data_IF_436022364038
#
_entry.id   IF_436022364038
#
_cell.length_a   1.000
_cell.length_b   1.000
_cell.length_c   1.000
_cell.angle_alpha   90.00
_cell.angle_beta   90.00
_cell.angle_gamma   90.00
#
_symmetry.space_group_name_H-M   'P 1'
#
loop_
_entity.id
_entity.type
_entity.pdbx_description
1 polymer ?
#
# COMPACT_ATOMS: atom_id res chain seq x y z
N UNK A 1 40.88 -12.11 31.55
CA UNK A 1 40.06 -12.22 30.04
C UNK A 1 40.42 -10.74 29.45
N UNK A 2 40.71 -10.75 28.09
CA UNK A 2 41.32 -9.43 27.93
C UNK A 2 40.16 -8.31 27.55
N UNK A 3 40.58 -7.28 28.36
CA UNK A 3 39.34 -5.39 28.03
C UNK A 3 40.01 -5.30 26.41
N UNK A 4 41.04 -5.54 26.12
CA UNK A 4 41.61 -5.15 25.00
C UNK A 4 40.65 -5.56 23.49
N UNK A 5 40.21 -6.84 23.53
CA UNK A 5 39.83 -7.50 22.39
C UNK A 5 38.33 -6.94 22.48
N UNK A 6 37.88 -6.76 23.06
CA UNK A 6 36.05 -6.15 23.21
C UNK A 6 36.04 -4.74 22.48
N UNK A 7 37.15 -3.91 23.24
CA UNK A 7 37.17 -2.62 22.20
C UNK A 7 37.34 -2.72 20.73
N UNK A 8 38.07 -3.90 19.86
CA UNK A 8 37.88 -3.64 18.51
C UNK A 8 36.32 -4.11 17.83
N UNK A 9 35.73 -4.48 18.79
CA UNK A 9 34.13 -4.88 18.20
C UNK A 9 33.27 -3.49 18.07
N UNK A 10 34.11 -2.90 18.78
CA UNK A 10 32.90 -1.28 18.90
C UNK A 10 32.42 -0.75 17.35
N UNK A 11 33.29 -0.72 16.17
CA UNK A 11 32.88 0.10 15.18
C UNK A 11 32.08 -1.05 14.22
N UNK A 12 31.86 -2.40 14.80
CA UNK A 12 31.05 -3.31 14.03
C UNK A 12 29.51 -2.99 14.30
N UNK A 13 29.40 -2.59 16.09
CA UNK A 13 27.93 -2.84 16.72
C UNK A 13 27.69 -1.10 16.07
N UNK A 14 28.16 -0.04 15.72
CA UNK A 14 27.96 1.26 14.99
C UNK A 14 27.48 1.20 13.60
N UNK A 15 27.62 -0.10 13.40
CA UNK A 15 26.63 0.13 11.63
C UNK A 15 25.49 -0.41 11.74
N UNK A 16 25.00 -1.20 12.93
CA UNK A 16 23.60 -1.94 13.22
C UNK A 16 22.53 -0.74 13.02
N UNK A 17 22.61 0.56 13.56
CA UNK A 17 21.16 1.48 13.14
C UNK A 17 21.63 2.02 11.73
N UNK A 18 22.56 1.37 10.58
CA UNK A 18 22.24 1.89 9.33
C UNK A 18 21.36 0.77 8.44
N UNK A 19 20.86 -0.11 9.24
CA UNK A 19 19.87 -0.74 8.73
C UNK A 19 18.32 0.18 8.21
N UNK A 20 18.21 0.68 7.01
CA UNK A 20 17.40 1.21 6.50
C UNK A 20 15.88 0.69 6.58
N UNK A 21 14.87 1.35 6.94
CA UNK A 21 13.51 1.14 6.36
C UNK A 21 13.49 1.21 5.30
N UNK A 22 12.32 0.49 5.00
CA UNK A 22 11.80 0.07 3.08
C UNK A 22 11.12 0.92 3.29
N UNK A 23 10.83 1.78 2.21
CA UNK A 23 9.90 2.77 1.98
C UNK A 23 9.62 2.54 0.31
N UNK A 24 8.65 1.71 -0.29
CA UNK A 24 8.30 2.31 -1.53
C UNK A 24 6.81 2.56 -1.80
N UNK A 25 6.39 3.25 -2.79
CA UNK A 25 4.94 3.32 -3.34
C UNK A 25 4.92 2.94 -4.97
N UNK A 26 3.60 2.69 -4.37
CA UNK A 26 2.39 2.26 -6.13
C UNK A 26 1.22 3.26 -6.54
N UNK A 27 1.10 3.47 -7.49
CA UNK A 27 0.29 4.51 -7.89
C UNK A 27 -0.67 3.95 -8.73
N UNK A 28 -2.26 3.75 -8.90
CA UNK A 28 -2.83 3.89 -10.08
C UNK A 28 -3.69 5.21 -10.66
N UNK A 29 -3.00 5.81 -11.31
CA UNK A 29 -3.66 6.88 -11.94
C UNK A 29 -4.62 6.15 -12.99
N UNK A 30 -5.72 7.61 -12.52
CA UNK A 30 -7.52 7.30 -13.25
C UNK A 30 -7.08 7.92 -14.81
N UNK A 31 -7.44 6.93 -15.66
CA UNK A 31 -7.55 7.69 -17.16
C UNK A 31 -8.51 8.67 -16.98
N UNK A 32 -8.18 9.93 -17.69
CA UNK A 32 -8.64 11.19 -18.13
C UNK A 32 -8.94 12.14 -17.10
N UNK A 33 -8.48 11.79 -15.91
CA UNK A 33 -8.86 12.46 -14.73
C UNK A 33 -7.02 12.60 -13.79
N UNK A 34 -7.46 14.00 -13.46
CA UNK A 34 -6.12 14.01 -12.58
C UNK A 34 -6.10 13.68 -11.12
N UNK A 35 -7.13 11.80 -10.79
CA UNK A 35 -7.12 11.27 -9.75
C UNK A 35 -6.01 9.77 -9.56
N UNK A 36 -5.93 10.37 -8.70
CA UNK A 36 -4.79 8.75 -8.35
C UNK A 36 -5.32 8.08 -6.92
N UNK A 37 -5.09 6.64 -7.08
CA UNK A 37 -5.08 6.10 -5.87
C UNK A 37 -3.76 5.60 -5.64
N UNK A 38 -2.43 5.91 -4.49
CA UNK A 38 -1.11 5.57 -4.34
C UNK A 38 -1.43 4.82 -3.06
N UNK A 39 -0.44 3.37 -2.83
CA UNK A 39 -0.19 2.88 -2.31
C UNK A 39 1.31 3.44 -2.12
N UNK A 40 1.46 3.64 -0.07
CA UNK A 40 2.92 3.28 0.45
C UNK A 40 3.16 2.48 1.42
N UNK A 41 4.40 1.63 1.08
CA UNK A 41 4.48 0.85 1.68
C UNK A 41 5.71 1.07 2.61
N UNK A 42 5.40 0.92 4.18
CA UNK A 42 6.65 1.58 5.07
C UNK A 42 6.63 0.19 5.72
N UNK A 43 8.02 -0.65 6.03
CA UNK A 43 8.80 -1.32 6.32
C UNK A 43 9.73 -1.08 7.92
N UNK A 44 9.15 -0.59 8.58
CA UNK A 44 10.45 -0.13 9.49
C UNK A 44 11.40 -0.93 9.71
N UNK A 45 11.57 -1.96 9.83
CA UNK A 45 12.72 -2.90 9.43
C UNK A 45 12.70 -3.94 8.58
N UNK A 46 13.66 -4.18 7.62
CA UNK A 46 13.79 -4.94 6.47
C UNK A 46 13.62 -6.20 6.77
N UNK A 47 14.13 -6.91 7.81
CA UNK A 47 13.42 -8.00 7.94
C UNK A 47 12.06 -8.65 8.70
N UNK A 48 11.19 -7.40 8.82
CA UNK A 48 10.11 -7.88 9.57
C UNK A 48 8.97 -8.35 7.87
N UNK A 49 8.15 -9.43 8.41
CA UNK A 49 7.75 -10.09 7.48
C UNK A 49 6.07 -9.47 7.36
N UNK A 50 6.05 -8.12 7.96
CA UNK A 50 4.86 -7.02 7.85
C UNK A 50 5.45 -5.53 7.42
N UNK A 51 4.29 -5.02 7.00
CA UNK A 51 4.71 -3.74 6.81
C UNK A 51 3.19 -2.70 7.12
N UNK A 52 3.58 -1.08 7.15
CA UNK A 52 2.48 -0.48 7.67
C UNK A 52 2.10 -0.07 5.80
N UNK A 53 0.77 -0.19 5.44
CA UNK A 53 0.32 0.41 4.02
C UNK A 53 -0.96 1.57 4.44
N UNK A 54 -0.15 2.86 3.67
CA UNK A 54 -0.97 3.96 4.01
C UNK A 54 -1.59 4.07 2.14
N UNK A 55 -3.11 4.42 2.65
CA UNK A 55 -3.76 4.26 1.14
C UNK A 55 -4.27 5.54 0.96
N UNK A 56 -3.78 5.73 0.03
CA UNK A 56 -3.95 7.62 -0.36
C UNK A 56 -4.98 7.79 -1.62
N UNK A 57 -5.91 8.40 -1.23
CA UNK A 57 -7.01 8.87 -2.83
C UNK A 57 -6.48 10.50 -2.50
N UNK A 58 -6.07 10.51 -3.73
CA UNK A 58 -5.69 12.05 -4.63
C UNK A 58 -6.72 12.13 -5.29
N UNK A 59 -6.98 13.42 -5.54
CA UNK A 59 -7.02 14.45 -6.59
C UNK A 59 -7.21 15.88 -6.33
N UNK A 60 -5.61 16.58 -7.02
CA UNK A 60 -5.01 17.61 -6.97
C UNK A 60 -5.90 18.90 -7.72
N UNK A 61 -5.94 20.01 -7.09
CA UNK A 61 -5.77 20.78 -5.63
C UNK A 61 -6.97 20.35 -4.66
N UNK A 62 -7.55 19.41 -5.04
CA UNK A 62 -9.05 19.60 -4.27
C UNK A 62 -8.78 19.10 -3.60
N UNK A 63 -8.61 17.55 -2.75
CA UNK A 63 -8.15 16.97 -1.91
C UNK A 63 -7.09 15.60 -2.17
N UNK A 64 -6.48 15.89 -0.95
CA UNK A 64 -5.49 14.66 -0.36
C UNK A 64 -6.08 14.12 0.94
N UNK A 65 -6.49 12.70 0.77
CA UNK A 65 -6.83 12.12 2.34
C UNK A 65 -6.31 10.74 2.29
N UNK A 66 -6.64 9.72 3.42
CA UNK A 66 -6.24 8.45 2.59
C UNK A 66 -5.98 7.86 4.63
N UNK A 67 -5.87 6.70 4.53
CA UNK A 67 -5.63 5.71 5.81
C UNK A 67 -4.31 5.28 6.22
N UNK A 68 -3.94 4.80 7.61
CA UNK A 68 -2.68 3.92 7.48
C UNK A 68 -3.41 2.27 7.40
N UNK A 69 -3.22 0.92 7.33
CA UNK A 69 -3.38 -0.01 7.43
C UNK A 69 -2.57 -0.56 8.13
N UNK A 70 -2.38 -1.00 9.19
CA UNK A 70 -1.09 -1.81 10.25
C UNK A 70 -1.05 -2.79 9.51
N UNK A 71 0.43 -3.66 10.01
CA UNK A 71 1.03 -4.76 9.75
C UNK A 71 0.37 -5.91 8.50
N UNK A 72 0.17 -5.12 7.28
CA UNK A 72 0.24 -5.86 6.09
C UNK A 72 1.11 -6.98 5.80
N UNK A 73 0.74 -8.53 5.76
CA UNK A 73 2.20 -9.20 5.61
C UNK A 73 2.28 -9.25 4.01
N UNK A 74 4.13 -9.20 3.98
CA UNK A 74 5.15 -8.23 3.05
C UNK A 74 4.91 -9.35 1.71
N UNK A 75 4.36 -10.38 1.51
CA UNK A 75 3.79 -11.22 0.92
C UNK A 75 2.64 -11.13 0.02
N UNK A 76 1.79 -10.57 0.46
CA UNK A 76 0.04 -10.27 0.18
C UNK A 76 -0.21 -8.90 -1.03
N UNK A 77 -0.75 -9.37 -1.83
CA UNK A 77 -0.70 -9.11 -2.96
C UNK A 77 -2.37 -8.42 -3.04
N UNK A 78 -2.09 -7.24 -2.70
CA UNK A 78 -3.47 -6.41 -2.48
C UNK A 78 -4.30 -6.01 -3.75
N UNK A 79 -5.74 -6.95 -3.63
CA UNK A 79 -6.12 -6.70 -4.79
C UNK A 79 -7.57 -4.73 -5.17
N UNK A 80 -7.22 -4.64 -6.34
CA UNK A 80 -7.50 -3.30 -6.80
C UNK A 80 -8.64 -3.42 -7.74
N UNK A 81 -10.05 -2.89 -7.64
CA UNK A 81 -10.82 -3.12 -8.32
C UNK A 81 -11.84 -1.63 -8.45
N UNK A 82 -12.55 -1.45 -9.43
CA UNK A 82 -13.59 -0.73 -9.61
C UNK A 82 -14.95 -1.24 -9.12
N UNK A 83 -15.30 -0.51 -8.28
CA UNK A 83 -16.63 -1.22 -7.97
C UNK A 83 -17.83 -0.93 -8.95
N UNK A 84 -19.04 -1.92 -8.48
CA UNK A 84 -20.74 -1.19 -10.08
C UNK A 84 -20.51 0.16 -9.83
N UNK A 85 -21.56 0.87 -10.87
CA UNK A 85 -21.97 2.27 -10.87
C UNK A 85 -23.21 2.52 -10.03
N UNK A 86 -23.27 1.25 -9.18
CA UNK A 86 -24.38 1.23 -8.02
C UNK A 86 -24.63 2.56 -6.72
N UNK A 87 -23.06 3.00 -6.91
CA UNK A 87 -22.78 4.19 -5.94
C UNK A 87 -22.75 5.42 -6.26
N UNK A 88 -23.34 6.20 -5.38
CA UNK A 88 -23.28 7.43 -5.74
C UNK A 88 -22.55 8.14 -6.68
N UNK A 89 -21.26 7.72 -6.40
CA UNK A 89 -19.92 8.63 -6.80
C UNK A 89 -18.81 6.70 -6.91
N UNK A 90 -18.01 7.43 -7.86
CA UNK A 90 -17.05 6.00 -8.04
C UNK A 90 -15.79 5.69 -6.71
N UNK A 91 -16.39 4.71 -6.85
CA UNK A 91 -15.72 3.99 -5.63
C UNK A 91 -14.97 2.61 -6.30
N UNK A 92 -13.53 3.01 -5.78
CA UNK A 92 -12.54 1.71 -5.70
C UNK A 92 -12.44 0.85 -4.61
N UNK A 93 -12.44 -0.15 -4.67
CA UNK A 93 -11.99 -1.27 -3.18
C UNK A 93 -10.55 -1.29 -3.53
N UNK A 94 -9.88 -1.50 -2.16
CA UNK A 94 -8.59 -2.27 -2.06
C UNK A 94 -9.18 -3.65 -0.81
N UNK A 95 -8.93 -4.83 -1.92
CA UNK A 95 -8.87 -5.48 -0.74
C UNK A 95 -7.44 -5.99 -0.14
N UNK A 96 -7.55 -6.40 1.16
CA UNK A 96 -6.40 -6.84 1.76
C UNK A 96 -7.04 -8.54 2.27
N UNK A 97 -6.47 -9.51 2.47
CA UNK A 97 -6.54 -11.23 2.91
C UNK A 97 -7.61 -10.99 3.51
N UNK A 98 -7.82 -9.94 4.74
CA UNK A 98 -8.95 -10.13 5.67
C UNK A 98 -9.84 -8.67 5.49
N UNK A 99 -9.54 -7.85 4.86
CA UNK A 99 -10.10 -6.37 4.89
C UNK A 99 -10.37 -5.45 3.23
N UNK A 100 -11.92 -5.48 3.45
CA UNK A 100 -11.77 -4.57 2.32
C UNK A 100 -12.42 -3.49 2.40
N UNK A 101 -11.21 -1.87 1.70
CA UNK A 101 -11.91 -0.98 2.11
C UNK A 101 -12.43 -0.19 0.66
N UNK A 102 -13.05 0.86 0.84
CA UNK A 102 -13.56 1.37 0.01
C UNK A 102 -12.99 2.84 -0.13
N UNK A 103 -12.31 3.20 -1.60
CA UNK A 103 -11.82 4.57 -1.48
C UNK A 103 -12.90 5.42 -2.65
N UNK A 104 -12.81 7.02 -2.09
CA UNK A 104 -13.24 7.74 -2.97
C UNK A 104 -12.12 8.87 -3.44
N UNK A 105 -12.25 8.69 -4.65
CA UNK A 105 -11.28 9.92 -5.03
C UNK A 105 -12.08 11.53 -5.53
N UNK A 106 -13.53 11.46 -5.08
CA UNK A 106 -14.37 12.23 -4.80
C UNK A 106 -14.19 13.13 -3.73
N UNK A 107 -14.34 12.14 -3.07
CA UNK A 107 -14.16 13.13 -1.46
C UNK A 107 -12.44 12.66 -0.79
N UNK A 108 -11.65 12.01 -1.30
CA UNK A 108 -10.63 11.81 -1.36
C UNK A 108 -11.05 10.56 0.23
N UNK A 109 -12.16 10.02 0.58
CA UNK A 109 -12.30 9.36 2.03
C UNK A 109 -11.57 7.73 1.43
N UNK A 110 -11.33 7.24 2.77
CA UNK A 110 -10.69 5.61 2.91
C UNK A 110 -11.41 5.18 4.09
N UNK A 111 -12.46 4.04 4.20
CA UNK A 111 -13.25 3.57 4.92
C UNK A 111 -13.07 1.92 4.75
N UNK A 112 -12.97 1.41 5.78
CA UNK A 112 -12.87 0.44 6.07
C UNK A 112 -14.54 -0.57 5.90
N UNK A 113 -14.93 -1.22 5.18
CA UNK A 113 -16.01 -2.22 4.81
C UNK A 113 -16.47 -2.99 5.86
N UNK A 114 -17.66 -2.64 6.69
CA UNK A 114 -17.89 -3.59 7.85
C UNK A 114 -18.43 -5.09 7.48
N UNK A 115 -19.06 -5.25 6.06
CA UNK A 115 -19.21 -6.38 5.56
C UNK A 115 -18.88 -6.15 3.58
N UNK A 116 -18.42 -7.18 3.65
CA UNK A 116 -17.79 -7.26 2.38
C UNK A 116 -18.66 -7.49 1.22
N UNK A 117 -19.30 -6.56 -0.02
CA UNK A 117 -19.95 -6.48 -0.56
C UNK A 117 -19.99 -8.13 -2.07
N UNK A 118 -20.94 -8.46 -1.91
CA UNK A 118 -21.09 -10.15 -2.73
C UNK A 118 -20.67 -9.65 -4.19
N UNK A 119 -20.38 -8.26 -4.83
CA UNK A 119 -19.75 -8.00 -6.04
C UNK A 119 -18.84 -6.46 -5.86
N UNK A 120 -17.39 -6.92 -5.86
CA UNK A 120 -16.43 -6.46 -6.36
C UNK A 120 -16.65 -5.46 -7.06
N UNK A 121 -17.07 -5.56 -8.41
CA UNK A 121 -17.23 -5.29 -9.95
C UNK A 121 -15.47 -5.15 -10.51
N UNK A 122 -14.86 -4.48 -11.66
CA UNK A 122 -14.09 -4.85 -12.20
C UNK A 122 -12.76 -4.94 -11.54
N UNK A 123 -11.83 -5.96 -11.31
CA UNK A 123 -10.56 -6.26 -10.93
C UNK A 123 -9.88 -5.47 -11.77
N UNK A 124 -9.26 -3.96 -11.40
CA UNK A 124 -8.26 -3.40 -12.34
C UNK A 124 -6.55 -4.08 -12.28
N UNK A 125 -6.70 -4.37 -10.77
CA UNK A 125 -4.85 -4.74 -10.78
C UNK A 125 -4.82 -5.27 -9.62
N UNK A 126 -3.52 -5.53 -9.35
CA UNK A 126 -2.88 -5.89 -7.84
C UNK A 126 -1.88 -5.21 -7.93
N UNK A 127 -1.50 -4.80 -6.19
CA UNK A 127 -0.25 -4.32 -5.59
C UNK A 127 0.83 -5.59 -5.45
N UNK A 128 1.30 -5.47 -5.73
CA UNK A 128 2.58 -6.62 -5.01
C UNK A 128 4.58 -6.39 -5.34
N UNK A 129 5.25 -6.61 -4.27
CA UNK A 129 6.47 -6.72 -5.04
C UNK A 129 6.45 -7.11 -5.93
N UNK A 130 7.24 -7.02 -7.02
CA UNK A 130 7.22 -7.59 -8.17
C UNK A 130 8.90 -7.22 -8.67
N UNK A 131 10.25 -8.13 -9.02
CA UNK A 131 11.39 -7.88 -9.55
C UNK A 131 11.97 -6.99 -8.48
N UNK A 132 11.64 -7.01 -7.10
CA UNK A 132 12.55 -6.02 -5.76
C UNK A 132 11.68 -5.06 -6.21
N UNK A 133 10.83 -4.42 -6.49
CA UNK A 133 9.87 -3.49 -6.16
C UNK A 133 8.31 -3.41 -5.87
N UNK A 134 7.96 -2.68 -5.40
CA UNK A 134 6.64 -2.45 -4.88
C UNK A 134 5.61 -1.80 -5.94
N UNK A 135 4.51 -2.40 -6.64
CA UNK A 135 3.95 -1.77 -7.84
C UNK A 135 2.77 -1.96 -8.08
N UNK A 136 1.63 -1.69 -9.36
CA UNK A 136 1.21 -1.59 -9.48
C UNK A 136 1.14 -2.54 -10.60
N UNK A 137 0.26 -3.49 -10.84
CA UNK A 137 0.03 -4.84 -11.88
C UNK A 137 -1.32 -4.63 -12.88
N UNK A 138 -1.47 -4.47 -13.29
CA UNK A 138 -2.77 -4.23 -14.05
C UNK A 138 -2.95 -5.86 -14.30
N UNK A 139 -4.27 -6.05 -14.33
CA UNK A 139 -5.09 -7.52 -14.91
C UNK A 139 -5.10 -7.09 -16.48
N UNK A 140 -5.18 -8.65 -16.85
CA UNK A 140 -5.05 -7.98 -18.53
C UNK A 140 -6.42 -7.75 -19.35
N UNK A 141 -7.31 -7.68 -18.43
CA UNK A 141 -8.41 -7.17 -19.28
C UNK A 141 -9.10 -5.15 -19.11
N UNK A 142 -7.80 -4.85 -18.37
CA UNK A 142 -7.94 -3.15 -18.26
C UNK A 142 -7.44 -2.93 -19.87
N UNK A 143 -8.67 -2.83 -20.77
CA UNK A 143 -8.24 -2.16 -21.90
C UNK A 143 -9.88 -1.70 -22.56
#
# INVERSE_FOLDING_TARGET
MNLRKSLRLLPLVAVLPLTGCIQDSASYVLPGKDHAVTLVRNQTWFWLDTFDLEVIALRLPECNGGITVEAVPLEEKISFYKAPDEYPEPIFLLQTDKRLYAISTQSCQVQLFKETPANLGEKLGQFYEKDGKFQFVADKKAG
#
